data_IF_599434910012
#
_entry.id   IF_599434910012
#
_cell.length_a   1.000
_cell.length_b   1.000
_cell.length_c   1.000
_cell.angle_alpha   90.00
_cell.angle_beta   90.00
_cell.angle_gamma   90.00
#
_symmetry.space_group_name_H-M   'P 1'
#
loop_
_entity.id
_entity.type
_entity.pdbx_description
1 polymer ?
#
# COMPACT_ATOMS: atom_id res chain seq x y z
N UNK A 1 -50.87 -18.90 -69.78
CA UNK A 1 -50.68 -17.41 -69.35
C UNK A 1 -49.66 -17.19 -67.83
N UNK A 2 -48.94 -17.53 -67.74
CA UNK A 2 -47.93 -18.01 -66.58
C UNK A 2 -47.68 -15.87 -66.03
N UNK A 3 -47.66 -15.78 -64.96
CA UNK A 3 -47.82 -15.01 -63.61
C UNK A 3 -46.20 -15.08 -63.11
N UNK A 4 -45.16 -13.54 -63.69
CA UNK A 4 -44.07 -13.77 -62.97
C UNK A 4 -43.97 -13.81 -61.63
N UNK A 5 -43.51 -14.56 -60.90
CA UNK A 5 -43.48 -14.62 -59.36
C UNK A 5 -42.07 -13.40 -58.92
N UNK A 6 -41.91 -12.36 -58.98
CA UNK A 6 -40.55 -11.51 -58.60
C UNK A 6 -40.06 -11.75 -57.29
N UNK A 7 -39.20 -11.96 -57.17
CA UNK A 7 -37.88 -11.93 -56.23
C UNK A 7 -37.63 -11.04 -56.09
N UNK A 8 -37.88 -10.63 -54.24
CA UNK A 8 -37.37 -9.62 -54.37
C UNK A 8 -36.04 -10.12 -52.83
N UNK A 9 -35.13 -9.82 -53.60
CA UNK A 9 -33.95 -9.85 -52.76
C UNK A 9 -33.53 -8.44 -51.41
N UNK A 10 -33.40 -8.58 -50.44
CA UNK A 10 -33.62 -7.53 -49.17
C UNK A 10 -31.98 -8.23 -48.86
N UNK A 11 -31.79 -6.76 -49.39
CA UNK A 11 -30.39 -6.57 -48.70
C UNK A 11 -29.45 -6.23 -47.02
N UNK A 12 -29.63 -7.47 -46.12
CA UNK A 12 -29.58 -6.80 -45.13
C UNK A 12 -27.78 -6.45 -44.87
N UNK A 13 -28.06 -4.77 -44.62
CA UNK A 13 -26.43 -4.30 -44.60
C UNK A 13 -26.24 -4.17 -43.08
N UNK A 14 -25.62 -4.96 -42.21
CA UNK A 14 -25.61 -4.94 -40.69
C UNK A 14 -24.75 -4.27 -40.70
N UNK A 15 -24.89 -2.65 -39.82
CA UNK A 15 -23.82 -2.05 -39.53
C UNK A 15 -23.31 -2.43 -38.12
N UNK A 16 -22.23 -2.59 -38.21
CA UNK A 16 -21.33 -2.85 -37.17
C UNK A 16 -21.31 -1.60 -36.31
N UNK A 17 -22.30 -1.26 -35.45
CA UNK A 17 -21.42 -0.29 -34.61
C UNK A 17 -20.10 -0.72 -33.65
N UNK A 18 -19.29 0.28 -34.07
CA UNK A 18 -18.07 0.05 -33.12
C UNK A 18 -18.32 0.87 -31.75
N UNK A 19 -18.36 0.15 -30.80
CA UNK A 19 -18.96 0.64 -29.79
C UNK A 19 -17.15 1.15 -29.52
N UNK A 20 -16.54 2.52 -29.24
CA UNK A 20 -15.38 2.56 -28.44
C UNK A 20 -15.17 2.06 -27.33
N UNK A 21 -14.55 0.85 -26.80
CA UNK A 21 -14.31 0.80 -26.07
C UNK A 21 -13.68 2.06 -25.09
N UNK A 22 -14.18 2.89 -24.12
CA UNK A 22 -14.15 3.58 -23.64
C UNK A 22 -12.91 2.99 -22.36
N UNK A 23 -11.93 3.15 -22.58
CA UNK A 23 -11.21 2.87 -21.19
C UNK A 23 -11.46 3.26 -20.57
N UNK A 24 -11.87 2.92 -19.21
CA UNK A 24 -11.92 3.68 -18.13
C UNK A 24 -10.74 4.24 -17.66
N UNK A 25 -10.20 5.62 -17.70
CA UNK A 25 -9.47 6.53 -16.61
C UNK A 25 -9.85 6.12 -15.94
N UNK A 26 -8.62 5.43 -14.91
CA UNK A 26 -8.49 5.34 -13.43
C UNK A 26 -8.18 6.68 -12.94
N UNK A 27 -9.27 7.58 -13.10
CA UNK A 27 -9.08 9.01 -12.48
C UNK A 27 -8.47 8.96 -11.05
N UNK A 28 -7.52 9.07 -10.48
CA UNK A 28 -6.70 9.36 -9.84
C UNK A 28 -7.81 10.04 -8.84
N UNK A 29 -8.25 9.86 -7.60
CA UNK A 29 -8.89 10.78 -6.66
C UNK A 29 -8.03 11.50 -5.68
N UNK A 30 -8.26 12.99 -5.90
CA UNK A 30 -7.11 13.86 -4.84
C UNK A 30 -7.86 14.42 -3.59
N UNK A 31 -6.64 13.69 -2.51
CA UNK A 31 -7.22 14.29 -0.97
C UNK A 31 -6.33 14.94 -0.60
N UNK A 32 -6.93 16.20 0.20
CA UNK A 32 -6.22 16.77 1.22
C UNK A 32 -5.05 16.20 2.14
N UNK A 33 -3.71 16.33 2.36
CA UNK A 33 -3.16 16.00 3.39
C UNK A 33 -3.66 16.13 4.80
N UNK A 34 -3.49 15.20 5.93
CA UNK A 34 -3.41 16.07 7.03
C UNK A 34 -2.21 15.38 8.06
N UNK A 35 -1.46 16.01 8.01
CA UNK A 35 -0.38 16.15 8.86
C UNK A 35 -0.63 16.51 10.09
N UNK A 36 -0.02 15.21 11.27
CA UNK A 36 -0.50 15.70 12.75
C UNK A 36 1.51 16.12 13.36
N UNK A 37 2.04 16.27 12.31
CA UNK A 37 3.34 16.11 12.94
C UNK A 37 3.64 17.66 13.32
N UNK A 38 4.39 17.86 14.01
CA UNK A 38 4.68 19.44 15.37
C UNK A 38 5.49 19.95 14.71
N UNK A 39 6.83 19.53 13.72
CA UNK A 39 7.81 19.54 13.57
C UNK A 39 7.60 21.22 12.86
N UNK A 40 8.01 22.03 13.10
CA UNK A 40 8.47 23.23 12.22
C UNK A 40 9.73 23.92 11.51
N UNK A 41 10.70 23.19 11.83
CA UNK A 41 11.65 23.51 11.25
C UNK A 41 13.30 22.39 11.79
N UNK A 42 13.79 21.52 10.90
CA UNK A 42 14.98 20.73 11.02
C UNK A 42 15.95 21.05 9.68
N UNK A 43 16.82 21.14 9.82
CA UNK A 43 18.11 21.29 8.68
C UNK A 43 18.04 19.72 8.00
N UNK A 44 17.91 19.59 6.53
CA UNK A 44 18.34 18.88 6.09
C UNK A 44 20.02 18.77 5.38
N UNK A 45 20.62 18.32 5.48
CA UNK A 45 21.90 17.77 4.81
C UNK A 45 22.23 17.57 3.46
N UNK A 46 21.92 18.25 2.45
CA UNK A 46 21.73 18.43 1.00
C UNK A 46 22.46 18.90 0.49
N UNK A 47 23.03 18.61 -1.08
CA UNK A 47 24.36 19.30 -1.90
C UNK A 47 23.56 20.28 -2.27
N UNK A 48 24.51 20.89 -3.22
CA UNK A 48 23.71 22.19 -4.51
C UNK A 48 23.21 21.45 -5.46
N UNK A 49 22.97 20.19 -5.81
CA UNK A 49 22.48 19.57 -7.03
C UNK A 49 20.95 19.24 -6.55
N UNK A 50 21.13 18.28 -5.35
CA UNK A 50 19.69 18.30 -4.65
C UNK A 50 18.69 19.17 -4.38
N UNK A 51 19.74 20.40 -4.10
CA UNK A 51 18.73 21.76 -3.69
C UNK A 51 18.46 22.62 -5.14
N UNK A 52 19.13 22.18 -6.18
CA UNK A 52 18.42 22.81 -7.29
C UNK A 52 17.55 21.77 -7.82
N UNK A 53 17.63 20.21 -7.57
CA UNK A 53 16.63 19.33 -7.98
C UNK A 53 14.74 19.85 -7.26
N UNK A 54 15.39 19.98 -6.53
CA UNK A 54 14.59 20.50 -5.14
C UNK A 54 13.56 21.84 -5.88
N UNK A 55 14.31 22.40 -6.17
CA UNK A 55 13.62 24.10 -6.68
C UNK A 55 12.96 23.78 -8.01
N UNK A 56 13.56 22.86 -8.71
CA UNK A 56 12.73 22.66 -9.94
C UNK A 56 11.72 21.46 -9.91
N UNK A 57 11.80 20.55 -9.25
CA UNK A 57 10.47 19.70 -8.85
C UNK A 57 9.33 20.52 -8.04
N UNK A 58 9.46 21.19 -7.17
CA UNK A 58 8.45 22.19 -6.41
C UNK A 58 7.14 21.42 -5.91
N UNK A 59 6.56 20.46 -6.60
CA UNK A 59 5.44 19.47 -6.20
C UNK A 59 5.67 18.10 -6.23
N UNK A 60 5.41 17.19 -4.89
CA UNK A 60 5.74 15.84 -4.87
C UNK A 60 4.42 15.35 -5.13
N UNK A 61 4.34 14.46 -5.89
CA UNK A 61 3.17 13.38 -6.14
C UNK A 61 3.70 12.18 -5.63
N UNK A 62 2.40 12.30 -4.43
CA UNK A 62 2.16 10.71 -3.59
C UNK A 62 1.00 9.61 -3.99
N UNK A 63 0.95 8.87 -3.83
CA UNK A 63 0.21 7.74 -4.23
C UNK A 63 -0.23 7.05 -3.18
N UNK A 64 -1.42 6.92 -3.09
CA UNK A 64 -1.83 6.20 -1.73
C UNK A 64 -2.79 5.08 -2.53
N UNK A 65 -3.68 4.23 -1.59
CA UNK A 65 -4.43 3.03 -2.33
C UNK A 65 -5.50 2.39 -1.71
N UNK A 66 -6.39 2.85 -2.41
CA UNK A 66 -7.58 1.82 -1.76
C UNK A 66 -7.66 0.37 -1.47
N UNK A 67 -7.93 -0.38 -0.76
CA UNK A 67 -8.92 0.17 0.78
C UNK A 67 -8.00 0.64 1.39
N UNK A 68 -8.03 1.51 2.89
CA UNK A 68 -7.14 1.79 3.38
C UNK A 68 -6.20 0.71 4.31
N UNK A 69 -5.19 1.46 5.10
CA UNK A 69 -4.17 0.68 5.51
C UNK A 69 -3.98 1.00 6.76
N UNK A 70 -4.85 1.11 7.79
CA UNK A 70 -4.87 1.49 9.17
C UNK A 70 -4.08 0.92 9.93
N UNK A 71 -3.08 1.28 10.83
CA UNK A 71 -3.09 3.18 11.04
C UNK A 71 -1.89 3.76 9.82
N UNK A 72 -1.77 3.75 8.62
CA UNK A 72 -0.58 4.13 8.18
C UNK A 72 -1.24 4.86 7.21
N UNK A 73 -2.68 4.44 6.07
CA UNK A 73 -2.94 5.17 5.31
C UNK A 73 -4.31 5.25 5.45
N UNK A 74 -5.15 6.21 6.18
CA UNK A 74 -6.33 6.26 6.13
C UNK A 74 -7.46 7.78 5.22
N UNK A 75 -8.29 7.07 5.22
CA UNK A 75 -9.20 7.90 4.14
C UNK A 75 -10.42 8.25 4.89
N UNK A 76 -10.59 7.81 6.01
CA UNK A 76 -12.43 7.15 6.35
C UNK A 76 -12.91 8.85 7.08
N UNK A 77 -12.14 9.88 6.50
CA UNK A 77 -13.32 10.83 6.78
C UNK A 77 -13.58 11.68 6.07
N UNK A 78 -13.23 10.54 4.49
CA UNK A 78 -13.95 10.68 3.13
C UNK A 78 -13.42 12.06 2.47
N UNK A 79 -12.65 13.24 3.40
CA UNK A 79 -12.49 14.14 3.16
C UNK A 79 -10.79 14.33 3.20
N UNK A 80 -10.10 13.63 4.08
CA UNK A 80 -8.68 13.81 4.05
C UNK A 80 -7.72 12.98 4.22
N UNK A 81 -6.94 12.37 3.79
CA UNK A 81 -5.34 11.46 4.05
C UNK A 81 -4.75 11.94 5.30
N UNK A 82 -4.74 10.63 6.15
CA UNK A 82 -4.54 10.94 7.52
C UNK A 82 -4.07 9.77 7.53
N UNK A 83 -2.68 9.65 8.84
CA UNK A 83 -2.06 8.51 9.28
C UNK A 83 -0.55 8.84 9.38
N UNK A 84 0.32 7.43 9.72
CA UNK A 84 1.59 7.54 9.98
C UNK A 84 2.20 8.04 8.72
N UNK A 85 2.05 7.46 7.53
CA UNK A 85 2.38 7.58 6.68
C UNK A 85 1.99 9.19 6.37
N UNK A 86 1.09 9.51 6.45
CA UNK A 86 0.69 11.20 6.12
C UNK A 86 1.64 12.09 7.00
N UNK A 87 1.68 11.45 8.21
CA UNK A 87 2.97 12.52 8.91
C UNK A 87 3.88 12.68 8.53
N UNK A 88 4.66 11.15 8.23
CA UNK A 88 5.36 11.44 7.39
C UNK A 88 5.91 12.40 5.78
N UNK A 89 4.91 12.15 5.39
CA UNK A 89 4.52 12.44 3.94
C UNK A 89 4.63 14.19 4.15
N UNK A 90 3.65 14.67 5.46
CA UNK A 90 4.15 15.92 5.56
C UNK A 90 5.14 16.87 6.09
N UNK A 91 6.33 16.04 6.98
CA UNK A 91 7.42 16.26 7.38
C UNK A 91 8.20 16.10 6.15
N UNK A 92 7.91 15.75 4.93
CA UNK A 92 8.98 15.97 3.39
C UNK A 92 8.65 17.23 2.77
N UNK A 93 7.42 17.19 2.93
CA UNK A 93 7.09 18.32 2.28
C UNK A 93 7.23 19.68 2.82
N UNK A 94 7.34 19.88 4.40
CA UNK A 94 8.00 21.01 5.12
C UNK A 94 9.68 20.99 4.64
N UNK A 95 10.17 20.18 5.25
CA UNK A 95 11.64 20.11 5.34
C UNK A 95 12.48 20.59 3.88
N UNK A 96 11.75 19.71 3.11
CA UNK A 96 11.88 20.29 1.76
C UNK A 96 11.61 21.13 1.04
N UNK A 97 10.61 22.12 1.34
CA UNK A 97 9.50 23.11 0.99
C UNK A 97 9.19 22.35 -0.42
N UNK A 98 8.67 21.21 -0.18
CA UNK A 98 7.56 20.70 -1.60
C UNK A 98 6.36 21.48 -1.44
N UNK A 99 5.47 21.12 -1.97
CA UNK A 99 4.09 21.08 -2.17
C UNK A 99 3.80 19.62 -2.28
N UNK A 100 2.88 18.91 -1.61
CA UNK A 100 2.23 17.71 -1.93
C UNK A 100 0.88 17.83 -2.16
N UNK A 101 0.91 16.47 -3.73
CA UNK A 101 -0.31 16.06 -3.80
C UNK A 101 -0.87 15.08 -3.97
N UNK A 102 -1.63 13.99 -3.09
CA UNK A 102 -1.91 13.14 -3.26
C UNK A 102 -2.75 12.57 -3.83
N UNK A 103 -3.08 11.65 -4.38
CA UNK A 103 -3.50 10.84 -5.62
C UNK A 103 -3.84 9.57 -5.17
N UNK A 104 -5.20 8.98 -4.89
CA UNK A 104 -5.46 8.00 -4.34
C UNK A 104 -5.76 6.99 -5.32
N UNK A 105 -5.26 5.58 -5.83
CA UNK A 105 -6.08 4.47 -6.78
C UNK A 105 -6.93 3.82 -6.41
N UNK A 106 -7.43 2.75 -6.91
CA UNK A 106 -8.60 2.33 -7.15
C UNK A 106 -7.90 0.92 -6.02
N UNK A 107 -6.44 0.25 -6.17
CA UNK A 107 -5.98 -0.91 -5.98
C UNK A 107 -4.76 -0.49 -5.50
N UNK A 108 -3.63 -1.48 -5.01
CA UNK A 108 -2.12 -1.47 -4.53
C UNK A 108 -1.91 -1.58 -5.75
N UNK A 109 -2.28 -2.68 -6.61
CA UNK A 109 -1.12 -2.70 -7.90
C UNK A 109 -1.80 -1.59 -8.96
N UNK A 110 -2.45 -0.91 -9.06
CA UNK A 110 -2.80 0.64 -9.75
C UNK A 110 -1.89 1.58 -9.38
N UNK A 111 -1.43 1.90 -7.90
CA UNK A 111 -0.75 2.69 -7.34
C UNK A 111 0.45 2.49 -7.89
N UNK A 112 1.26 1.31 -7.80
CA UNK A 112 2.22 0.51 -8.02
C UNK A 112 2.99 0.51 -9.58
N UNK A 113 2.06 0.78 -10.23
CA UNK A 113 1.61 0.47 -11.77
C UNK A 113 1.91 2.44 -12.25
N UNK A 114 1.37 3.12 -11.66
CA UNK A 114 1.27 4.60 -11.31
C UNK A 114 2.71 5.34 -11.31
N UNK A 115 3.44 4.34 -10.09
CA UNK A 115 4.47 4.93 -9.75
C UNK A 115 5.76 4.31 -10.96
N UNK A 116 5.88 2.89 -11.51
CA UNK A 116 6.12 2.47 -12.49
C UNK A 116 6.35 3.52 -13.71
N UNK A 117 5.52 3.67 -14.29
CA UNK A 117 5.27 5.25 -15.11
C UNK A 117 5.34 6.61 -15.45
N UNK A 118 5.56 7.20 -13.90
CA UNK A 118 6.14 8.30 -13.53
C UNK A 118 4.68 9.32 -13.57
N UNK A 119 3.92 8.75 -13.35
CA UNK A 119 1.97 9.22 -12.52
C UNK A 119 2.73 9.91 -11.27
N UNK A 120 3.23 9.32 -10.76
CA UNK A 120 3.65 9.41 -9.32
C UNK A 120 5.18 9.38 -9.23
N UNK A 121 5.47 10.40 -7.89
CA UNK A 121 6.55 10.24 -7.37
C UNK A 121 7.30 9.43 -6.53
N UNK A 122 6.34 9.34 -5.77
CA UNK A 122 6.62 8.34 -4.61
C UNK A 122 5.54 7.72 -3.80
N UNK A 123 5.50 6.62 -3.36
CA UNK A 123 4.47 5.52 -2.84
C UNK A 123 5.15 4.79 -1.02
N UNK A 124 4.04 5.45 -0.17
CA UNK A 124 4.30 4.92 0.96
C UNK A 124 4.12 3.61 1.48
N UNK A 125 4.36 3.68 2.73
CA UNK A 125 3.32 2.04 3.36
C UNK A 125 3.90 0.74 2.50
N UNK A 126 5.56 0.88 2.13
CA UNK A 126 5.93 -0.51 0.87
C UNK A 126 6.58 -0.65 2.03
N UNK A 127 6.84 -2.14 1.71
CA UNK A 127 7.64 -3.31 2.18
C UNK A 127 7.94 -4.04 1.50
N UNK A 128 8.28 -5.25 1.86
CA UNK A 128 8.49 -6.57 1.31
C UNK A 128 7.65 -7.02 -0.26
N UNK A 129 6.66 -6.21 -0.09
CA UNK A 129 6.02 -6.93 -1.50
C UNK A 129 6.57 -6.01 -2.80
N UNK A 130 6.58 -4.56 -2.58
CA UNK A 130 7.00 -3.68 -2.70
C UNK A 130 8.67 -3.86 -3.39
N UNK A 131 9.76 -4.14 -2.46
CA UNK A 131 11.36 -4.49 -2.44
C UNK A 131 11.91 -5.49 -3.50
N UNK A 132 10.67 -6.68 -3.45
CA UNK A 132 10.59 -7.28 -5.07
C UNK A 132 10.74 -6.95 -6.17
N UNK A 133 10.27 -6.26 -6.12
CA UNK A 133 9.57 -5.26 -7.59
C UNK A 133 11.03 -4.70 -8.77
N UNK A 134 11.30 -5.47 -9.25
CA UNK A 134 13.12 -4.80 -9.83
C UNK A 134 13.02 -3.12 -10.26
N UNK A 135 11.48 -2.91 -10.77
CA UNK A 135 11.39 -1.61 -11.14
C UNK A 135 11.67 -0.33 -9.92
N UNK A 136 11.40 -0.74 -8.83
CA UNK A 136 11.31 0.08 -7.65
C UNK A 136 12.49 0.16 -6.72
N UNK A 137 12.92 0.91 -5.95
CA UNK A 137 13.48 1.31 -4.82
C UNK A 137 13.02 1.42 -3.89
N UNK A 138 13.34 1.38 -2.23
CA UNK A 138 13.18 1.51 -0.83
C UNK A 138 13.99 2.52 -0.56
N UNK A 139 13.51 3.91 0.23
CA UNK A 139 13.61 4.37 1.13
C UNK A 139 14.27 3.29 2.78
N UNK A 140 15.13 4.03 3.36
CA UNK A 140 15.05 3.59 4.68
C UNK A 140 13.80 3.54 5.48
N UNK A 141 13.61 2.81 6.42
CA UNK A 141 12.33 3.09 7.22
C UNK A 141 11.72 3.75 8.07
N UNK A 142 10.82 3.95 7.82
CA UNK A 142 9.96 5.28 9.22
C UNK A 142 9.24 4.57 10.16
N UNK A 143 9.03 3.04 9.92
CA UNK A 143 8.68 2.66 10.61
C UNK A 143 8.63 1.30 10.75
N UNK A 144 8.78 0.29 11.65
CA UNK A 144 9.09 -1.28 11.82
C UNK A 144 8.18 -1.62 11.68
N UNK A 145 8.17 -3.05 10.57
CA UNK A 145 7.26 -4.12 10.38
C UNK A 145 7.85 -4.70 11.61
N UNK A 146 7.09 -5.08 12.64
CA UNK A 146 7.15 -6.47 13.15
C UNK A 146 6.47 -7.99 12.78
N UNK A 147 6.33 -8.60 11.95
CA UNK A 147 5.80 -9.77 11.18
C UNK A 147 4.90 -10.34 12.56
N UNK A 148 3.48 -10.45 12.77
CA UNK A 148 2.91 -11.58 13.82
C UNK A 148 1.85 -12.41 13.27
N UNK A 149 1.66 -13.00 14.28
CA UNK A 149 0.59 -14.42 13.64
C UNK A 149 -0.02 -14.39 14.31
N UNK A 150 -1.88 -14.13 13.59
CA UNK A 150 -3.07 -13.79 14.80
C UNK A 150 -4.08 -15.24 14.42
N UNK A 151 -4.39 -15.16 15.53
CA UNK A 151 -5.81 -16.72 15.56
C UNK A 151 -6.90 -15.90 16.41
N UNK A 152 -7.92 -16.51 16.15
CA UNK A 152 -8.97 -16.62 17.32
C UNK A 152 -8.71 -17.16 18.67
N UNK A 153 -8.79 -16.53 19.86
CA UNK A 153 -8.88 -16.55 21.07
C UNK A 153 -8.89 -17.67 21.34
N UNK A 154 -9.93 -18.87 20.78
CA UNK A 154 -9.98 -20.30 20.83
C UNK A 154 -9.15 -21.40 20.21
N UNK A 155 -7.74 -20.60 19.92
CA UNK A 155 -7.22 -21.54 19.24
C UNK A 155 -6.66 -22.29 19.71
N UNK A 156 -6.25 -23.71 19.80
CA UNK A 156 -5.48 -24.13 20.60
C UNK A 156 -4.61 -25.59 19.85
N UNK A 157 -4.32 -25.45 18.35
CA UNK A 157 -3.12 -26.34 17.28
C UNK A 157 -2.08 -25.31 17.61
N UNK A 158 -0.88 -25.69 17.55
CA UNK A 158 0.52 -25.58 17.47
C UNK A 158 1.14 -24.55 16.30
N UNK A 159 0.88 -23.14 16.79
CA UNK A 159 1.76 -22.36 15.40
C UNK A 159 3.18 -22.78 15.52
N UNK A 160 3.92 -23.65 15.79
CA UNK A 160 5.47 -24.06 16.00
C UNK A 160 5.77 -24.60 14.82
N UNK A 161 5.31 -25.44 14.60
CA UNK A 161 5.54 -27.16 13.89
C UNK A 161 5.26 -26.06 12.09
N UNK A 162 5.40 -24.91 11.75
CA UNK A 162 5.25 -24.61 10.19
C UNK A 162 3.96 -24.66 10.10
N UNK A 163 2.99 -24.42 10.45
CA UNK A 163 1.73 -23.49 10.14
C UNK A 163 1.01 -25.03 9.39
N UNK A 164 1.61 -26.14 9.65
CA UNK A 164 1.19 -27.19 8.59
C UNK A 164 -0.26 -27.32 8.81
N UNK A 165 -1.08 -27.72 7.59
CA UNK A 165 -2.31 -27.68 7.31
C UNK A 165 -3.14 -26.50 8.41
N UNK A 166 -2.37 -25.41 8.58
CA UNK A 166 -3.99 -24.18 8.74
C UNK A 166 -3.72 -23.37 7.40
N UNK A 167 -4.92 -22.89 7.25
CA UNK A 167 -5.19 -21.54 6.57
C UNK A 167 -5.06 -20.64 6.81
N UNK A 168 -3.59 -20.04 6.06
CA UNK A 168 -2.82 -18.75 6.54
C UNK A 168 -3.32 -17.48 5.58
N UNK A 169 -3.73 -16.70 6.08
CA UNK A 169 -4.32 -15.57 5.30
C UNK A 169 -3.28 -14.22 5.54
N UNK A 170 -3.02 -13.21 4.85
CA UNK A 170 -2.91 -12.35 4.28
C UNK A 170 -3.10 -11.48 3.72
N UNK A 171 -2.92 -10.38 3.23
CA UNK A 171 -2.85 -9.10 2.16
C UNK A 171 -1.82 -9.29 1.48
N UNK A 172 -2.68 -9.11 -0.07
CA UNK A 172 -1.64 -9.77 -1.24
C UNK A 172 -0.32 -9.21 -1.37
N UNK A 173 -0.59 -7.65 -1.12
CA UNK A 173 0.78 -6.56 -1.00
C UNK A 173 1.75 -6.74 0.22
N UNK A 174 1.57 -7.73 1.16
CA UNK A 174 2.57 -7.62 2.31
C UNK A 174 3.85 -7.59 1.92
N UNK A 175 3.99 -9.44 1.85
CA UNK A 175 4.75 -10.18 1.29
C UNK A 175 4.95 -10.84 0.07
N UNK A 176 5.37 -11.05 -1.04
CA UNK A 176 5.68 -12.13 -2.40
C UNK A 176 4.62 -13.05 -1.96
N UNK A 177 4.48 -13.74 -2.36
CA UNK A 177 3.36 -15.13 -2.06
C UNK A 177 4.57 -16.36 -2.20
N UNK A 178 5.74 -15.93 -2.89
CA UNK A 178 6.67 -17.20 -3.06
C UNK A 178 7.47 -17.37 -1.72
N UNK A 179 7.67 -15.90 -0.93
CA UNK A 179 8.41 -15.91 -0.02
C UNK A 179 7.64 -16.14 1.08
N UNK A 180 6.12 -16.16 1.68
CA UNK A 180 5.70 -16.76 2.16
C UNK A 180 5.40 -18.35 2.00
N UNK A 181 5.04 -18.81 0.63
CA UNK A 181 5.53 -19.92 0.46
C UNK A 181 6.47 -21.07 0.87
N UNK A 182 7.66 -20.23 0.82
CA UNK A 182 9.09 -20.21 1.63
C UNK A 182 8.83 -20.89 2.55
N UNK A 183 8.59 -19.65 3.48
CA UNK A 183 8.27 -19.72 5.06
C UNK A 183 7.54 -20.49 5.39
N UNK A 184 6.45 -20.81 4.87
CA UNK A 184 5.37 -21.63 5.23
C UNK A 184 5.07 -23.11 4.42
N UNK A 185 6.02 -23.52 4.00
CA UNK A 185 5.66 -24.43 2.79
C UNK A 185 4.45 -25.54 2.99
N UNK A 186 3.97 -25.78 4.56
CA UNK A 186 3.23 -26.86 4.62
C UNK A 186 1.84 -26.22 5.16
N UNK A 187 1.41 -24.42 4.81
CA UNK A 187 0.63 -23.81 5.04
C UNK A 187 -0.37 -24.00 3.79
N UNK A 188 -1.63 -24.05 3.69
CA UNK A 188 -2.60 -23.47 2.86
C UNK A 188 -2.89 -21.78 2.43
N UNK A 189 -2.21 -21.50 1.80
CA UNK A 189 -2.25 -19.68 1.69
C UNK A 189 -3.20 -19.26 1.28
N UNK A 190 -3.70 -18.17 1.73
CA UNK A 190 -5.26 -17.33 0.83
C UNK A 190 -4.96 -15.49 0.68
N UNK A 191 -4.40 -15.64 -0.12
CA UNK A 191 -4.40 -13.94 0.00
C UNK A 191 -5.72 -13.39 -0.42
N UNK A 192 -5.72 -11.98 0.03
CA UNK A 192 -7.16 -10.86 0.62
C UNK A 192 -6.48 -9.70 -0.01
N UNK A 193 -7.15 -9.12 -0.82
CA UNK A 193 -7.54 -7.77 -1.77
C UNK A 193 -7.02 -6.90 -0.68
N UNK A 194 -7.65 -6.55 1.40
CA UNK A 194 -7.54 -6.12 2.14
C UNK A 194 -7.05 -6.58 3.26
N UNK A 195 -6.39 -5.49 3.99
CA UNK A 195 -5.93 -6.19 5.44
C UNK A 195 -6.67 -6.61 6.51
N UNK A 196 -8.04 -5.43 6.08
CA UNK A 196 -9.29 -6.04 6.98
C UNK A 196 -10.35 -7.17 6.37
N UNK A 197 -10.14 -7.67 5.14
CA UNK A 197 -10.56 -8.64 4.56
C UNK A 197 -9.92 -9.87 4.76
N UNK A 198 -8.61 -9.65 5.32
CA UNK A 198 -7.69 -10.72 5.53
C UNK A 198 -7.81 -11.06 7.02
N UNK A 199 -7.62 -10.39 7.81
CA UNK A 199 -7.96 -10.49 9.08
C UNK A 199 -9.35 -10.67 9.94
N UNK A 200 -10.40 -9.81 8.95
CA UNK A 200 -11.76 -10.69 9.65
C UNK A 200 -11.70 -11.98 8.75
N UNK A 201 -10.99 -12.55 7.95
CA UNK A 201 -11.37 -14.48 7.62
C UNK A 201 -11.03 -15.40 8.80
N UNK A 202 -10.41 -14.60 9.62
CA UNK A 202 -9.95 -15.59 10.37
C UNK A 202 -11.02 -15.15 11.99
N UNK A 203 -11.13 -13.85 12.05
CA UNK A 203 -12.22 -13.91 13.13
C UNK A 203 -13.98 -14.22 12.69
N UNK A 204 -13.87 -14.72 11.32
CA UNK A 204 -15.17 -15.13 10.71
C UNK A 204 -15.15 -16.70 10.37
N UNK A 205 -13.87 -17.82 10.83
CA UNK A 205 -13.54 -18.79 10.65
C UNK A 205 -13.73 -19.44 9.11
N UNK A 206 -12.88 -18.21 8.42
CA UNK A 206 -12.75 -18.55 6.99
C UNK A 206 -11.07 -18.84 6.82
N UNK A 207 -10.22 -18.65 7.48
CA UNK A 207 -9.14 -18.78 7.89
C UNK A 207 -8.80 -19.48 9.34
N UNK A 208 -7.64 -19.48 9.57
CA UNK A 208 -7.21 -20.27 10.77
C UNK A 208 -6.07 -19.12 11.25
N UNK A 209 -5.14 -18.82 10.84
CA UNK A 209 -4.03 -17.83 11.10
C UNK A 209 -3.54 -16.92 9.92
N UNK A 210 -4.01 -15.60 10.25
CA UNK A 210 -3.68 -14.06 9.70
C UNK A 210 -1.73 -13.89 9.77
N UNK A 211 -1.16 -13.36 9.06
CA UNK A 211 -0.29 -13.29 8.77
C UNK A 211 -0.06 -11.39 8.36
N UNK A 212 0.32 -10.58 9.32
CA UNK A 212 0.29 -9.51 9.02
C UNK A 212 1.08 -8.05 10.09
N UNK A 213 1.08 -7.02 9.74
CA UNK A 213 2.10 -6.07 10.66
C UNK A 213 1.88 -5.87 12.18
N UNK A 214 2.32 -6.07 13.69
CA UNK A 214 2.03 -5.60 14.70
C UNK A 214 1.08 -4.66 14.84
N UNK A 215 1.63 -3.20 14.32
CA UNK A 215 0.69 -1.96 14.35
C UNK A 215 -0.49 -2.02 13.95
N UNK A 216 -0.71 -2.50 12.69
CA UNK A 216 -1.98 -2.83 12.07
C UNK A 216 -2.75 -3.30 13.16
N UNK A 217 -2.33 -4.79 13.21
CA UNK A 217 -3.10 -5.83 13.98
C UNK A 217 -3.08 -5.08 15.12
N UNK A 218 -2.63 -4.38 16.05
CA UNK A 218 -2.55 -3.75 17.32
C UNK A 218 -3.70 -2.61 17.07
N UNK A 219 -3.97 -1.85 16.30
CA UNK A 219 -5.27 -0.99 15.91
C UNK A 219 -6.16 -1.67 15.72
N UNK A 220 -6.34 -2.42 14.84
CA UNK A 220 -7.89 -3.44 14.86
C UNK A 220 -8.39 -3.72 15.36
N UNK A 221 -7.67 -4.16 16.95
CA UNK A 221 -7.91 -4.98 17.76
C UNK A 221 -8.35 -3.92 18.82
N UNK A 222 -7.49 -3.22 19.32
CA UNK A 222 -7.70 -1.43 20.03
C UNK A 222 -9.19 -0.94 19.85
N UNK A 223 -9.46 -0.95 18.58
CA UNK A 223 -10.54 0.16 18.22
C UNK A 223 -11.85 -0.75 18.43
N UNK A 224 -11.86 -1.63 18.98
CA UNK A 224 -12.47 -2.86 19.03
C UNK A 224 -13.38 -3.17 17.59
N UNK A 225 -12.34 -3.41 16.55
CA UNK A 225 -13.53 -3.91 15.43
C UNK A 225 -14.01 -5.21 15.47
N UNK A 226 -12.56 -6.32 16.06
CA UNK A 226 -12.50 -7.76 16.24
C UNK A 226 -11.87 -8.18 17.52
N UNK A 227 -13.19 -8.63 18.31
CA UNK A 227 -12.89 -9.08 19.52
C UNK A 227 -12.91 -10.52 19.99
N UNK A 228 -12.74 -11.34 19.16
CA UNK A 228 -12.17 -13.22 18.92
C UNK A 228 -10.96 -13.40 18.67
N UNK A 229 -10.18 -12.57 18.39
CA UNK A 229 -8.83 -12.70 17.74
C UNK A 229 -7.81 -12.18 19.01
N UNK A 230 -6.45 -12.87 18.68
CA UNK A 230 -5.32 -12.47 19.37
C UNK A 230 -3.92 -12.69 18.64
N UNK A 231 -3.07 -11.90 19.12
CA UNK A 231 -1.76 -12.09 18.57
C UNK A 231 -1.49 -13.15 19.31
N UNK A 232 -1.20 -14.07 18.68
CA UNK A 232 -0.32 -15.58 19.36
C UNK A 232 0.95 -15.40 19.18
N UNK A 233 1.90 -14.76 18.00
CA UNK A 233 3.65 -15.71 18.05
C UNK A 233 3.50 -14.35 16.98
N UNK A 234 5.09 -14.44 16.91
CA UNK A 234 5.39 -13.74 15.96
C UNK A 234 5.75 -14.82 14.60
N UNK A 235 5.74 -13.73 13.16
CA UNK A 235 5.99 -14.06 12.26
C UNK A 235 7.29 -14.79 11.92
N UNK A 236 7.86 -15.41 10.41
CA UNK A 236 9.49 -15.69 10.34
C UNK A 236 10.59 -15.29 9.61
N UNK A 237 9.69 -13.93 8.56
CA UNK A 237 10.49 -13.29 8.32
C UNK A 237 11.23 -12.40 9.06
N UNK A 238 12.28 -11.87 8.56
CA UNK A 238 12.68 -10.36 8.95
C UNK A 238 12.00 -9.26 8.91
N UNK A 239 11.88 -8.44 9.89
CA UNK A 239 11.29 -6.71 9.45
C UNK A 239 11.96 -6.51 8.80
N UNK A 240 11.19 -5.93 7.46
CA UNK A 240 11.84 -5.23 6.21
C UNK A 240 11.65 -3.54 6.89
N UNK A 241 10.53 -3.24 7.70
CA UNK A 241 10.19 -2.21 7.85
C UNK A 241 9.26 -1.44 6.96
N UNK A 242 8.27 -0.13 6.80
CA UNK A 242 7.75 0.17 6.30
C UNK A 242 8.27 1.64 5.86
N UNK A 243 8.38 1.83 4.43
CA UNK A 243 9.15 2.89 3.97
C UNK A 243 8.10 3.25 2.69
N UNK A 244 9.42 4.21 2.04
CA UNK A 244 8.89 5.32 0.68
C UNK A 244 9.43 4.29 -0.43
N UNK A 245 8.34 3.91 -1.19
CA UNK A 245 8.62 3.36 -2.85
C UNK A 245 8.91 4.17 -3.86
N UNK A 246 10.67 4.37 -4.02
CA UNK A 246 10.21 5.31 -5.95
C UNK A 246 11.04 4.41 -7.24
N UNK A 247 10.56 5.01 -8.27
CA UNK A 247 11.64 3.96 -9.29
C UNK A 247 12.87 4.23 -9.03
N UNK A 248 13.21 3.05 -9.49
CA UNK A 248 14.88 2.62 -9.54
C UNK A 248 15.49 3.17 -10.10
N UNK A 249 15.75 4.42 -11.18
CA UNK A 249 16.18 5.38 -12.11
C UNK A 249 16.00 6.36 -11.16
N UNK A 250 14.97 6.86 -10.13
CA UNK A 250 15.32 8.18 -9.42
C UNK A 250 15.90 7.89 -7.71
N UNK A 251 17.20 8.09 -8.46
CA UNK A 251 18.31 8.12 -7.18
C UNK A 251 18.46 9.01 -6.15
N UNK A 252 17.71 10.45 -7.11
CA UNK A 252 18.21 11.75 -7.05
C UNK A 252 17.07 11.80 -6.01
N UNK A 253 15.82 11.74 -5.92
CA UNK A 253 14.85 11.60 -5.45
C UNK A 253 14.79 10.62 -4.03
N UNK A 254 15.56 9.57 -4.15
CA UNK A 254 15.60 8.47 -2.99
C UNK A 254 17.00 9.02 -1.80
N UNK A 255 18.17 9.78 -2.25
CA UNK A 255 19.08 10.10 -2.00
C UNK A 255 18.62 11.10 -0.65
N UNK A 256 17.73 12.28 -1.10
CA UNK A 256 16.99 13.35 -0.67
C UNK A 256 16.17 12.55 0.50
N UNK A 257 15.21 12.12 0.29
CA UNK A 257 14.45 11.28 1.43
C UNK A 257 15.18 10.33 1.94
N UNK A 258 16.16 9.69 1.69
CA UNK A 258 17.02 9.14 2.97
C UNK A 258 17.63 10.14 3.99
N UNK A 259 18.24 10.99 3.07
CA UNK A 259 18.62 12.18 3.92
C UNK A 259 17.94 13.07 4.66
N UNK A 260 16.06 13.45 4.28
CA UNK A 260 15.67 14.16 4.98
C UNK A 260 14.94 12.98 6.32
N UNK A 261 14.53 11.69 6.43
CA UNK A 261 14.35 10.85 7.22
C UNK A 261 15.79 10.26 8.78
N UNK A 262 16.94 10.18 7.93
CA UNK A 262 17.92 10.48 8.98
C UNK A 262 18.05 11.67 9.69
N UNK A 263 17.63 12.96 9.59
CA UNK A 263 17.46 14.21 9.76
C UNK A 263 16.65 13.96 10.82
N UNK A 264 15.36 13.40 10.83
CA UNK A 264 14.39 13.93 11.86
C UNK A 264 14.74 13.68 12.88
N UNK A 265 14.33 14.57 14.21
CA UNK A 265 14.49 14.66 15.23
C UNK A 265 13.78 13.31 15.97
N UNK A 266 14.33 12.48 16.89
CA UNK A 266 13.98 11.50 17.58
C UNK A 266 13.15 11.56 18.63
N UNK A 267 12.60 12.90 18.90
CA UNK A 267 11.36 13.40 19.85
C UNK A 267 9.78 13.15 18.99
N UNK A 268 10.07 14.14 17.79
CA UNK A 268 9.37 13.60 16.69
C UNK A 268 8.90 12.29 16.03
N UNK A 269 10.24 11.76 15.95
CA UNK A 269 9.71 10.19 15.67
C UNK A 269 8.72 9.37 16.94
N UNK A 270 9.29 9.63 17.78
CA UNK A 270 8.44 9.44 19.22
C UNK A 270 7.15 9.64 19.37
N UNK A 271 6.81 10.83 18.82
CA UNK A 271 5.37 11.80 18.77
C UNK A 271 4.50 11.06 18.12
N UNK A 272 5.13 11.08 16.27
CA UNK A 272 4.41 10.09 15.36
C UNK A 272 3.87 8.75 15.62
N UNK A 273 4.68 7.81 16.28
CA UNK A 273 4.11 6.46 16.93
C UNK A 273 3.74 6.61 17.77
N UNK A 274 3.10 7.37 18.48
CA UNK A 274 2.34 7.66 19.79
C UNK A 274 0.73 7.39 19.36
#
# INVERSE_FOLDING_TARGET
>A
MPTRLMKYLSLFIGSFLCIPAYAEINSAESYPLLSRSGIYHFEVPLDKNQRHWLQEKRQLRVGISAPDYPPFDMTTSGQDYEGLTADYIGILGKALNLSIKIQRFSSRDAVIKALEEGQIDVLGTSNGFEAANPKLTLSNPYAIDQPVLVTRERETRSLTQGLAGLRLSMVYHYLPLDEVKRLYPKAIIQSYPSYQSAINSVAFDQADVFLGDTLSTHYMINKGYLKNIKMANFGKHEAYGFSFAVRRDNTQLLDIINATLNAVPNDEQDSITR
#
